data_IF_548285059955
#
_entry.id   IF_548285059955
#
_cell.length_a   1.000
_cell.length_b   1.000
_cell.length_c   1.000
_cell.angle_alpha   90.00
_cell.angle_beta   90.00
_cell.angle_gamma   90.00
#
_symmetry.space_group_name_H-M   'P 1'
#
loop_
_entity.id
_entity.type
_entity.pdbx_description
1 polymer ?
#
# COMPACT_ATOMS: atom_id res chain seq x y z
N UNK A 1 -18.43 5.14 13.36
CA UNK A 1 -17.53 4.56 13.86
C UNK A 1 -17.64 2.97 13.27
N UNK A 2 -18.22 2.13 13.11
CA UNK A 2 -17.86 0.84 12.78
C UNK A 2 -17.24 1.11 11.06
N UNK A 3 -17.51 1.27 10.46
CA UNK A 3 -16.59 1.97 9.19
C UNK A 3 -15.51 1.85 9.23
N UNK A 4 -14.57 3.09 10.17
CA UNK A 4 -13.83 3.69 10.74
C UNK A 4 -13.14 2.41 11.44
N UNK A 5 -13.39 2.01 12.33
CA UNK A 5 -12.84 0.89 12.72
C UNK A 5 -12.22 -0.28 12.13
N UNK A 6 -13.54 -0.74 11.05
CA UNK A 6 -13.24 -1.70 9.78
C UNK A 6 -12.12 -1.27 8.91
N UNK A 7 -12.08 -0.47 8.53
CA UNK A 7 -10.97 0.14 7.78
C UNK A 7 -9.30 0.02 8.28
N UNK A 8 -9.16 0.96 9.71
CA UNK A 8 -7.93 0.86 10.73
C UNK A 8 -7.57 -0.72 10.66
N UNK A 9 -8.35 -1.60 10.77
CA UNK A 9 -8.03 -2.68 10.73
C UNK A 9 -7.58 -3.31 9.64
N UNK A 10 -7.78 -2.69 7.93
CA UNK A 10 -7.45 -3.01 6.93
C UNK A 10 -5.81 -2.09 6.72
N UNK A 11 -5.89 -1.18 7.08
CA UNK A 11 -5.16 -0.66 7.05
C UNK A 11 -3.71 -1.24 7.72
N UNK A 12 -4.16 -1.96 8.93
CA UNK A 12 -3.02 -2.23 9.69
C UNK A 12 -2.51 -3.41 9.40
N UNK A 13 -3.27 -4.27 8.84
CA UNK A 13 -2.64 -5.34 8.39
C UNK A 13 -2.50 -5.56 6.80
N UNK A 14 -2.50 -4.55 6.16
CA UNK A 14 -2.00 -4.07 4.70
C UNK A 14 -0.33 -3.55 5.04
N UNK A 15 -0.36 -3.11 6.45
CA UNK A 15 0.96 -2.37 6.80
C UNK A 15 1.70 -3.95 7.49
N UNK A 16 0.97 -4.52 7.85
CA UNK A 16 1.83 -6.13 8.61
C UNK A 16 2.05 -6.63 7.25
N UNK A 17 1.58 -6.75 6.69
CA UNK A 17 1.79 -7.59 4.67
C UNK A 17 2.81 -6.67 4.24
N UNK A 18 3.14 -5.60 3.94
CA UNK A 18 4.30 -4.92 3.71
C UNK A 18 5.63 -4.66 4.99
N UNK A 19 5.40 -5.07 5.99
CA UNK A 19 6.55 -5.76 7.01
C UNK A 19 7.13 -6.67 6.92
N UNK A 20 5.89 -7.50 6.35
CA UNK A 20 6.48 -9.44 6.50
C UNK A 20 6.93 -9.06 4.93
N UNK A 21 6.91 -8.62 4.00
CA UNK A 21 7.41 -8.55 2.96
C UNK A 21 8.77 -7.48 2.90
N UNK A 22 9.61 -7.47 3.57
CA UNK A 22 10.39 -6.05 4.17
C UNK A 22 10.35 -4.63 3.82
N UNK A 23 9.55 -4.52 3.61
CA UNK A 23 8.88 -3.08 3.63
C UNK A 23 9.04 -2.56 4.56
N UNK A 24 8.55 -0.95 4.82
CA UNK A 24 8.79 -0.17 5.70
C UNK A 24 7.49 -0.57 6.62
N UNK A 25 7.51 -1.05 7.74
CA UNK A 25 6.76 -1.25 8.75
C UNK A 25 5.13 0.31 9.04
N UNK A 26 5.52 1.09 8.61
CA UNK A 26 4.69 2.04 8.75
C UNK A 26 3.83 2.49 6.98
N UNK A 27 4.60 1.86 6.46
CA UNK A 27 4.44 1.91 4.65
C UNK A 27 3.40 0.70 4.38
N UNK A 28 2.09 1.06 4.20
CA UNK A 28 1.08 0.33 3.22
C UNK A 28 1.72 -0.26 2.14
N UNK A 29 1.28 -1.98 1.81
CA UNK A 29 1.77 -2.23 0.51
C UNK A 29 0.84 -1.29 -0.61
N UNK A 30 -0.43 -0.72 -0.35
CA UNK A 30 -1.31 0.07 -1.06
C UNK A 30 -0.26 1.52 -1.77
N UNK A 31 0.33 1.79 -0.80
CA UNK A 31 1.50 3.17 -0.74
C UNK A 31 2.73 2.67 -1.79
N UNK A 32 3.42 1.82 -1.32
CA UNK A 32 4.20 0.79 -1.98
C UNK A 32 3.94 0.35 -3.45
N UNK A 33 3.19 0.08 -3.43
CA UNK A 33 2.48 -0.28 -4.91
C UNK A 33 2.72 1.03 -5.74
N UNK A 34 1.99 2.31 -4.97
CA UNK A 34 1.88 3.80 -5.94
C UNK A 34 3.10 3.81 -6.31
N UNK A 35 3.97 3.83 -5.11
CA UNK A 35 5.21 4.15 -5.36
C UNK A 35 6.11 3.86 -6.98
N UNK A 36 6.01 2.12 -6.47
CA UNK A 36 6.83 1.30 -7.65
C UNK A 36 5.71 0.62 -8.55
N UNK A 37 4.84 1.21 -9.46
CA UNK A 37 3.73 1.00 -10.32
C UNK A 37 4.75 1.33 -11.63
N UNK A 38 5.72 1.71 -11.93
CA UNK A 38 7.12 1.66 -12.76
C UNK A 38 7.29 0.59 -12.75
N UNK A 39 7.53 -0.58 -11.68
CA UNK A 39 8.48 -1.51 -12.25
C UNK A 39 7.35 -2.90 -12.15
N UNK A 40 7.92 -4.40 -13.10
CA UNK A 40 7.27 -5.53 -13.17
C UNK A 40 6.86 -6.06 -12.01
N UNK A 41 5.47 -6.36 -11.71
CA UNK A 41 5.07 -6.78 -10.36
C UNK A 41 3.63 -5.88 -9.76
N UNK A 42 4.85 -4.68 -9.85
CA UNK A 42 4.10 -3.60 -9.07
C UNK A 42 2.84 -2.89 -10.03
N UNK A 43 3.34 -2.75 -11.35
CA UNK A 43 2.78 -2.26 -12.09
C UNK A 43 1.56 -3.28 -12.27
N UNK A 44 1.38 -4.55 -12.52
CA UNK A 44 0.32 -5.56 -12.48
C UNK A 44 -0.57 -5.38 -11.11
N UNK A 45 -0.02 -5.24 -9.80
CA UNK A 45 -0.10 -4.97 -8.57
C UNK A 45 -1.61 -3.50 -8.92
N UNK A 46 -0.87 -2.69 -9.49
CA UNK A 46 -1.23 -1.40 -9.31
C UNK A 46 -2.47 -1.61 -9.90
N UNK A 47 -2.00 -1.76 -11.56
CA UNK A 47 -3.47 -2.28 -12.40
C UNK A 47 -4.55 -2.45 -11.92
N UNK A 48 -4.58 -3.61 -11.23
CA UNK A 48 -5.38 -4.43 -9.92
C UNK A 48 -6.19 -3.73 -9.16
N UNK A 49 -5.39 -2.98 -8.57
CA UNK A 49 -5.97 -2.30 -7.53
C UNK A 49 -6.55 -0.81 -7.97
N UNK A 50 -6.24 -0.11 -9.09
CA UNK A 50 -7.10 0.92 -9.94
C UNK A 50 -8.21 0.41 -10.31
N UNK A 51 -8.59 -1.44 -10.94
CA UNK A 51 -9.23 -1.96 -11.45
C UNK A 51 -10.52 -2.14 -10.40
N UNK A 52 -9.94 -2.35 -9.39
CA UNK A 52 -11.35 -2.67 -7.80
C UNK A 52 -11.56 -0.96 -7.46
N UNK A 53 -10.39 -0.77 -7.47
CA UNK A 53 -11.16 0.77 -6.67
C UNK A 53 -10.62 1.85 -7.64
N UNK A 54 -11.11 2.97 -8.26
CA UNK A 54 -10.63 3.45 -9.29
C UNK A 54 -10.23 4.81 -8.59
N UNK A 55 -8.62 5.49 -8.91
CA UNK A 55 -8.01 6.55 -8.64
C UNK A 55 -7.38 5.55 -7.01
N UNK A 56 -7.29 4.64 -6.59
CA UNK A 56 -6.22 4.18 -5.78
C UNK A 56 -5.25 4.07 -5.32
N UNK A 57 -4.26 4.36 -6.74
CA UNK A 57 -3.23 4.51 -6.58
C UNK A 57 -2.19 5.86 -6.12
N UNK A 58 -3.71 7.12 -6.52
CA UNK A 58 -3.11 8.46 -6.32
C UNK A 58 -3.47 8.64 -4.81
N UNK A 59 -4.47 7.72 -4.36
CA UNK A 59 -5.08 7.76 -3.23
C UNK A 59 -4.43 7.27 -1.90
N UNK A 60 -3.39 6.16 -2.33
CA UNK A 60 -2.68 5.89 -1.57
C UNK A 60 -1.22 5.94 -1.14
N UNK A 61 -1.09 7.06 -2.50
CA UNK A 61 0.30 7.74 -2.23
C UNK A 61 1.03 8.26 -1.04
N UNK A 62 1.85 7.82 -0.15
CA UNK A 62 1.59 8.46 1.16
C UNK A 62 3.76 9.07 0.93
N UNK A 63 4.32 10.02 0.51
CA UNK A 63 5.20 10.09 -0.48
C UNK A 63 6.22 10.01 1.50
N UNK A 64 6.51 10.29 2.13
CA UNK A 64 7.12 10.75 3.33
C UNK A 64 7.32 8.91 3.93
N UNK A 65 6.84 7.69 3.88
CA UNK A 65 6.33 6.51 4.01
C UNK A 65 7.78 5.81 3.26
N UNK A 66 7.81 4.55 3.70
CA UNK A 66 9.29 4.44 3.01
C UNK A 66 10.89 3.88 3.58
N UNK A 67 10.95 4.71 4.19
CA UNK A 67 12.59 4.74 4.50
C UNK A 67 12.95 3.90 5.20
N UNK A 68 12.24 3.01 6.14
CA UNK A 68 12.65 2.02 6.89
C UNK A 68 12.42 1.09 6.34
N UNK A 69 12.21 0.98 4.91
CA UNK A 69 12.26 -0.33 4.43
C UNK A 69 13.79 -0.84 4.20
N UNK A 70 13.38 -2.56 4.16
CA UNK A 70 14.70 -3.35 4.18
C UNK A 70 14.89 -3.58 2.92
N UNK A 71 14.18 -3.50 1.68
CA UNK A 71 14.66 -4.01 0.38
C UNK A 71 13.35 -3.10 -0.50
#
# INVERSE_FOLDING_TARGET
>A
MIRRYLMNILIAVDQLGNAILFGDPDETISSRAAKRAHLAGWRELGLLLEWIDPGHLKESLEPDEGKDAIL
#
